data_IF_017482572251
#
_entry.id   IF_017482572251
#
_cell.length_a   1.000
_cell.length_b   1.000
_cell.length_c   1.000
_cell.angle_alpha   90.00
_cell.angle_beta   90.00
_cell.angle_gamma   90.00
#
_symmetry.space_group_name_H-M   'P 1'
#
loop_
_entity.id
_entity.type
_entity.pdbx_description
1 polymer ?
#
# COMPACT_ATOMS: atom_id res chain seq x y z
N UNK A 1 4.74 11.93 44.07
CA UNK A 1 3.94 10.56 43.69
C UNK A 1 4.26 9.76 44.47
N UNK A 2 3.24 8.94 44.64
CA UNK A 2 3.14 7.80 45.60
C UNK A 2 3.16 6.85 44.40
N UNK A 3 3.74 5.73 45.24
CA UNK A 3 4.04 4.23 44.26
C UNK A 3 2.67 4.19 43.44
N UNK A 4 1.66 4.16 44.01
CA UNK A 4 0.12 3.69 43.84
C UNK A 4 0.04 4.19 42.17
N UNK A 5 0.38 5.69 42.17
CA UNK A 5 -0.19 6.91 41.31
C UNK A 5 0.54 6.74 40.28
N UNK A 6 1.90 6.08 40.44
CA UNK A 6 2.85 5.68 39.29
C UNK A 6 2.52 3.88 38.02
N UNK A 7 1.79 3.29 39.15
CA UNK A 7 1.22 1.93 38.69
C UNK A 7 0.17 2.34 38.18
N UNK A 8 -1.06 3.03 38.22
CA UNK A 8 -2.24 3.54 37.90
C UNK A 8 -2.24 3.74 36.42
N UNK A 9 -1.03 5.13 36.61
CA UNK A 9 -0.71 5.83 35.13
C UNK A 9 0.03 4.62 34.17
N UNK A 10 1.04 3.97 35.21
CA UNK A 10 1.01 3.21 33.43
C UNK A 10 0.37 1.98 32.86
N UNK A 11 -0.73 1.11 34.08
CA UNK A 11 -2.04 0.38 33.37
C UNK A 11 -2.52 1.52 32.62
N UNK A 12 -2.85 2.25 32.97
CA UNK A 12 -3.80 3.64 31.88
C UNK A 12 -2.74 3.71 30.42
N UNK A 13 -1.83 4.05 30.43
CA UNK A 13 -0.76 4.46 29.84
C UNK A 13 -0.70 2.98 28.49
N UNK A 14 -0.67 1.13 29.18
CA UNK A 14 -0.73 0.35 28.61
C UNK A 14 -1.78 -0.17 28.24
N UNK A 15 -3.28 0.91 28.32
CA UNK A 15 -4.54 0.05 27.57
C UNK A 15 -5.03 0.79 26.79
N UNK A 16 -3.96 2.24 26.87
CA UNK A 16 -4.83 3.21 25.59
C UNK A 16 -3.37 2.99 24.70
N UNK A 17 -2.51 2.20 24.60
CA UNK A 17 -1.41 1.65 23.51
C UNK A 17 -2.04 0.32 23.00
N UNK A 18 -2.36 -0.55 24.04
CA UNK A 18 -3.59 -1.46 23.41
C UNK A 18 -4.52 -1.15 22.30
N UNK A 19 -5.40 -0.12 22.71
CA UNK A 19 -6.12 0.17 21.75
C UNK A 19 -6.12 0.77 20.69
N UNK A 20 -4.90 1.59 20.66
CA UNK A 20 -4.24 2.37 19.55
C UNK A 20 -3.85 0.94 18.44
N UNK A 21 -3.30 0.32 18.77
CA UNK A 21 -2.58 -0.90 18.25
C UNK A 21 -3.40 -1.69 17.45
N UNK A 22 -4.93 -2.07 18.29
CA UNK A 22 -5.68 -2.43 17.70
C UNK A 22 -6.40 -1.88 16.59
N UNK A 23 -6.67 -0.61 16.77
CA UNK A 23 -6.66 0.19 15.41
C UNK A 23 -5.98 0.35 14.52
N UNK A 24 -4.56 0.02 14.71
CA UNK A 24 -3.71 -0.09 13.49
C UNK A 24 -4.18 -1.65 13.12
N UNK A 25 -4.06 -2.58 13.70
CA UNK A 25 -4.27 -3.91 13.06
C UNK A 25 -5.11 -4.00 11.88
N UNK A 26 -6.64 -3.13 12.55
CA UNK A 26 -7.40 -3.23 11.53
C UNK A 26 -7.59 -2.10 10.21
N UNK A 27 -6.53 -1.23 10.43
CA UNK A 27 -6.22 -0.51 9.09
C UNK A 27 -5.59 -1.23 8.56
N UNK A 28 -4.24 -1.97 8.85
CA UNK A 28 -3.27 -2.85 8.08
C UNK A 28 -4.36 -3.93 7.42
N UNK A 29 -5.19 -4.96 8.00
CA UNK A 29 -6.13 -5.33 7.44
C UNK A 29 -6.84 -5.09 6.77
N UNK A 30 -7.27 -3.86 6.25
CA UNK A 30 -7.98 -3.00 5.46
C UNK A 30 -7.08 -3.06 4.07
N UNK A 31 -5.59 -2.17 4.45
CA UNK A 31 -5.02 -1.87 3.26
C UNK A 31 -4.52 -3.32 2.61
N UNK A 32 -4.36 -4.43 2.85
CA UNK A 32 -3.85 -5.38 2.92
C UNK A 32 -5.28 -5.78 2.03
N UNK A 33 -6.58 -5.93 2.28
CA UNK A 33 -7.46 -6.38 1.42
C UNK A 33 -7.56 -5.44 -0.18
N UNK A 34 -7.37 -4.28 0.53
CA UNK A 34 -7.39 -2.93 -0.92
C UNK A 34 -6.40 -3.69 -1.81
N UNK A 35 -5.13 -4.02 -1.30
CA UNK A 35 -3.91 -4.67 -2.03
C UNK A 35 -4.30 -5.46 -2.85
N UNK A 36 -4.63 -6.20 -2.54
CA UNK A 36 -5.01 -7.74 -3.09
C UNK A 36 -6.31 -7.75 -4.30
N UNK A 37 -7.20 -7.12 -4.31
CA UNK A 37 -8.32 -6.42 -5.19
C UNK A 37 -7.78 -5.31 -5.94
N UNK A 38 -6.32 -4.87 -5.87
CA UNK A 38 -6.08 -3.84 -6.47
C UNK A 38 -4.80 -4.73 -7.59
N UNK A 39 -4.52 -5.71 -6.97
CA UNK A 39 -3.57 -6.93 -7.74
C UNK A 39 -4.45 -7.86 -8.52
N UNK A 40 -5.47 -7.97 -8.22
CA UNK A 40 -6.80 -8.67 -9.32
C UNK A 40 -6.72 -7.97 -10.31
N UNK A 41 -6.90 -6.86 -10.24
CA UNK A 41 -7.32 -5.50 -11.19
C UNK A 41 -6.15 -5.98 -12.28
N UNK A 42 -4.82 -5.73 -11.63
CA UNK A 42 -3.42 -5.39 -12.39
C UNK A 42 -3.01 -6.91 -13.05
N UNK A 43 -3.75 -7.68 -12.52
CA UNK A 43 -3.69 -9.58 -13.45
C UNK A 43 -4.16 -9.19 -14.33
N UNK A 44 -4.97 -8.95 -14.02
CA UNK A 44 -6.18 -8.54 -15.42
C UNK A 44 -5.39 -8.06 -16.52
N UNK A 45 -5.07 -6.62 -16.25
CA UNK A 45 -4.63 -5.86 -16.89
C UNK A 45 -3.10 -6.22 -17.31
N UNK A 46 -2.08 -7.40 -16.67
CA UNK A 46 -1.10 -7.60 -17.71
C UNK A 46 -1.85 -9.01 -18.40
N UNK A 47 -2.75 -10.13 -18.03
CA UNK A 47 -3.33 -10.46 -19.70
C UNK A 47 -3.52 -9.77 -20.48
N UNK A 48 -4.40 -8.80 -20.65
CA UNK A 48 -5.14 -7.81 -21.46
C UNK A 48 -3.53 -7.46 -22.41
N UNK A 49 -2.53 -6.91 -22.00
CA UNK A 49 -1.28 -6.46 -22.12
C UNK A 49 -0.58 -7.51 -23.29
N UNK A 50 -0.64 -8.96 -22.08
CA UNK A 50 0.12 -9.58 -22.95
C UNK A 50 -0.39 -10.44 -24.63
N UNK A 51 -1.92 -10.14 -24.52
CA UNK A 51 -3.10 -10.54 -25.54
C UNK A 51 -2.69 -9.90 -26.52
N UNK A 52 -2.10 -9.15 -26.40
CA UNK A 52 -2.05 -7.51 -27.49
C UNK A 52 -0.88 -7.39 -27.68
N UNK A 53 0.27 -8.12 -27.09
CA UNK A 53 1.50 -7.82 -26.77
C UNK A 53 2.09 -6.17 -26.75
N UNK A 54 1.73 -6.09 -26.10
CA UNK A 54 1.92 -4.22 -25.20
C UNK A 54 2.74 -4.46 -24.09
N UNK A 55 3.53 -3.45 -23.72
CA UNK A 55 4.60 -3.98 -22.66
C UNK A 55 4.32 -3.79 -21.79
N UNK A 56 4.93 -4.56 -20.67
CA UNK A 56 4.55 -4.48 -19.01
C UNK A 56 4.39 -3.24 -18.11
N UNK A 57 5.46 -2.34 -18.87
CA UNK A 57 6.11 -1.11 -18.61
C UNK A 57 4.86 -0.17 -19.28
N UNK A 58 4.38 1.04 -18.21
CA UNK A 58 4.23 2.17 -19.40
C UNK A 58 4.52 3.05 -18.67
N UNK A 59 5.55 4.04 -18.45
CA UNK A 59 6.07 4.97 -18.39
C UNK A 59 5.35 6.26 -18.21
N UNK A 60 4.48 6.75 -19.09
CA UNK A 60 3.42 7.94 -19.26
C UNK A 60 2.26 7.78 -18.24
N UNK A 61 2.12 6.01 -17.51
CA UNK A 61 0.82 5.50 -16.75
C UNK A 61 1.31 5.77 -15.43
N UNK A 62 2.76 5.46 -15.53
CA UNK A 62 3.57 5.16 -13.80
C UNK A 62 3.46 6.65 -13.52
N UNK A 63 4.17 8.20 -14.27
CA UNK A 63 3.71 8.96 -14.09
C UNK A 63 2.77 10.04 -13.58
N UNK A 64 1.83 9.50 -14.19
CA UNK A 64 0.59 10.18 -14.17
C UNK A 64 -0.22 9.81 -12.59
N UNK A 65 0.23 7.86 -12.19
CA UNK A 65 -0.38 7.37 -11.16
C UNK A 65 0.81 8.41 -10.19
N UNK A 66 2.26 8.43 -10.19
CA UNK A 66 2.74 9.17 -9.29
C UNK A 66 2.35 10.69 -8.83
N UNK A 67 1.70 11.87 -9.94
CA UNK A 67 1.96 12.79 -10.09
C UNK A 67 0.20 12.86 -9.18
N UNK A 68 -0.82 11.71 -9.61
CA UNK A 68 -2.61 11.74 -8.66
C UNK A 68 -1.90 11.40 -7.48
N UNK A 69 -0.99 10.65 -7.04
CA UNK A 69 -0.81 9.71 -5.72
C UNK A 69 -0.38 11.32 -4.88
N UNK A 70 1.03 11.55 -5.08
CA UNK A 70 1.36 12.44 -4.54
C UNK A 70 0.41 13.63 -3.86
N UNK A 71 -0.45 14.28 -5.18
CA UNK A 71 -2.06 15.24 -4.48
C UNK A 71 -2.59 14.43 -3.56
N UNK A 72 -2.92 13.47 -3.95
CA UNK A 72 -3.57 12.20 -2.86
C UNK A 72 -3.34 12.14 -1.52
N UNK A 73 -1.65 12.30 -1.40
CA UNK A 73 -0.89 12.09 -0.06
C UNK A 73 -0.62 13.61 0.44
N UNK A 74 -0.72 14.64 -0.05
CA UNK A 74 -0.75 15.99 0.61
C UNK A 74 -2.50 16.53 1.00
N UNK A 75 -3.20 15.81 0.39
CA UNK A 75 -4.66 16.03 1.10
C UNK A 75 -5.02 15.07 1.95
N UNK A 76 -4.15 14.42 2.26
CA UNK A 76 -4.51 12.95 3.49
C UNK A 76 -3.59 13.68 4.65
N UNK A 77 -2.69 14.76 4.46
CA UNK A 77 -1.49 15.08 6.08
C UNK A 77 -0.71 13.97 5.26
N UNK A 78 0.16 13.03 4.59
CA UNK A 78 0.25 12.30 4.29
C UNK A 78 1.92 12.63 3.69
N UNK A 79 2.78 11.92 3.96
CA UNK A 79 4.50 12.39 3.33
C UNK A 79 4.31 11.85 1.36
N UNK A 80 4.36 12.96 0.90
CA UNK A 80 4.16 12.83 -0.66
C UNK A 80 5.75 12.01 -1.35
N UNK A 81 6.26 12.26 -0.88
CA UNK A 81 7.99 11.41 -0.74
C UNK A 81 7.18 9.79 -0.48
N UNK A 82 6.88 9.63 0.49
CA UNK A 82 6.54 8.21 1.49
C UNK A 82 5.32 7.50 0.50
N UNK A 83 4.84 8.16 0.00
CA UNK A 83 3.56 7.48 -0.64
C UNK A 83 4.09 7.34 -2.49
N UNK A 84 4.91 8.04 -2.69
CA UNK A 84 5.37 8.13 -4.14
C UNK A 84 6.57 6.61 -3.72
N UNK A 85 7.29 6.47 -3.05
CA UNK A 85 8.13 5.52 -2.31
C UNK A 85 7.38 3.83 -2.06
N UNK A 86 6.17 3.93 -1.72
CA UNK A 86 5.01 2.61 -1.62
C UNK A 86 4.65 2.80 -2.93
N UNK A 87 4.41 3.29 -3.50
CA UNK A 87 3.63 3.10 -5.14
C UNK A 87 4.85 2.81 -6.28
N UNK A 88 6.01 3.27 -6.00
CA UNK A 88 7.03 2.89 -6.88
C UNK A 88 7.25 1.34 -6.43
N UNK A 89 7.31 0.68 -5.03
CA UNK A 89 7.41 -0.42 -4.72
C UNK A 89 6.05 -1.46 -5.70
N UNK A 90 4.84 -1.08 -5.22
CA UNK A 90 3.72 -1.64 -5.90
C UNK A 90 3.93 -1.63 -7.14
N UNK A 91 4.65 -0.95 -8.29
CA UNK A 91 4.41 -0.94 -9.63
C UNK A 91 6.00 -1.79 -10.31
N UNK A 92 6.93 -1.34 -8.98
CA UNK A 92 7.64 -2.89 -9.87
C UNK A 92 7.38 -4.18 -9.70
N UNK A 93 6.40 -4.55 -8.72
CA UNK A 93 6.12 -5.74 -8.27
C UNK A 93 4.84 -6.15 -9.56
N UNK A 94 3.85 -5.29 -9.67
CA UNK A 94 2.91 -5.46 -10.93
C UNK A 94 3.72 -5.78 -12.03
N UNK A 95 4.87 -4.72 -12.64
CA UNK A 95 5.79 -5.02 -13.95
C UNK A 95 5.93 -6.57 -14.18
N UNK A 96 6.56 -6.68 -13.19
CA UNK A 96 7.10 -7.80 -13.07
C UNK A 96 6.21 -8.99 -13.20
N UNK A 97 5.42 -9.54 -12.46
CA UNK A 97 3.34 -9.82 -12.71
C UNK A 97 3.44 -9.63 -13.61
N UNK A 98 3.40 -8.58 -14.57
CA UNK A 98 3.02 -8.45 -16.15
C UNK A 98 4.41 -9.29 -16.95
N UNK A 99 5.48 -9.17 -16.44
CA UNK A 99 6.42 -9.85 -17.29
C UNK A 99 6.35 -11.63 -17.22
N UNK A 100 6.35 -12.21 -15.76
CA UNK A 100 5.95 -13.49 -15.55
C UNK A 100 5.18 -14.03 -16.54
N UNK A 101 3.25 -13.24 -16.63
CA UNK A 101 2.19 -13.40 -17.34
C UNK A 101 2.80 -13.49 -19.33
N UNK A 102 3.77 -12.48 -19.17
CA UNK A 102 3.94 -12.61 -21.05
C UNK A 102 4.47 -13.84 -21.40
N UNK A 103 5.78 -14.33 -20.62
CA UNK A 103 6.68 -14.97 -20.38
C UNK A 103 5.62 -16.29 -20.38
N UNK A 104 4.43 -16.61 -19.91
CA UNK A 104 3.92 -17.43 -19.87
C UNK A 104 3.95 -18.68 -18.64
N UNK A 105 4.39 -18.18 -17.52
CA UNK A 105 5.28 -18.83 -16.50
C UNK A 105 4.09 -18.66 -14.71
N UNK A 106 3.30 -18.28 -15.53
CA UNK A 106 2.23 -18.07 -14.15
C UNK A 106 1.47 -19.32 -13.83
#
# INVERSE_FOLDING_TARGET
MNNSDIDETNEAVTAELARLRDSIDNIDAAVVHMLAERFKCTQQVGHLKARHHLPPADPGREASQIARLRQLAENAKLDPAFAEKLLNFIIAEVIRHHETIAAGEE
#
